data_IF_199542002246
#
_entry.id   IF_199542002246
#
_cell.length_a   1.000
_cell.length_b   1.000
_cell.length_c   1.000
_cell.angle_alpha   90.00
_cell.angle_beta   90.00
_cell.angle_gamma   90.00
#
_symmetry.space_group_name_H-M   'P 1'
#
loop_
_entity.id
_entity.type
_entity.pdbx_description
1 polymer ?
#
# COMPACT_ATOMS: atom_id res chain seq x y z
N UNK A 1 -12.53 -4.15 13.31
CA UNK A 1 -11.41 -3.87 14.32
C UNK A 1 -10.27 -4.69 13.71
N UNK A 2 -10.63 -5.59 14.63
CA UNK A 2 -9.65 -6.92 14.10
C UNK A 2 -8.96 -6.99 13.30
N UNK A 3 -10.02 -7.19 11.98
CA UNK A 3 -9.47 -7.49 10.48
C UNK A 3 -8.74 -6.54 10.27
N UNK A 4 -8.60 -5.09 10.58
CA UNK A 4 -7.63 -4.25 9.82
C UNK A 4 -6.39 -4.04 10.83
N UNK A 5 -6.39 -4.50 12.33
CA UNK A 5 -5.10 -4.39 12.59
C UNK A 5 -4.59 -5.93 12.07
N UNK A 6 -5.21 -6.86 11.89
CA UNK A 6 -4.61 -7.94 11.55
C UNK A 6 -3.91 -7.53 9.72
N UNK A 7 -4.91 -7.08 8.96
CA UNK A 7 -4.23 -6.36 8.10
C UNK A 7 -3.32 -5.33 7.83
N UNK A 8 -2.78 -4.58 8.78
CA UNK A 8 -2.05 -3.78 8.62
C UNK A 8 -0.51 -4.47 9.02
N UNK A 9 -0.69 -5.58 9.80
CA UNK A 9 0.51 -6.67 10.37
C UNK A 9 0.81 -7.36 8.96
N UNK A 10 -0.11 -7.73 8.35
CA UNK A 10 0.23 -8.94 7.13
C UNK A 10 0.89 -7.55 6.20
N UNK A 11 0.56 -6.28 6.00
CA UNK A 11 0.79 -5.48 4.94
C UNK A 11 2.12 -5.11 5.87
N UNK A 12 2.98 -4.78 6.69
CA UNK A 12 4.42 -4.99 6.94
C UNK A 12 5.43 -6.25 7.10
N UNK A 13 4.34 -7.66 6.19
CA UNK A 13 5.05 -8.76 5.79
C UNK A 13 6.66 -8.11 5.15
N UNK A 14 6.74 -7.37 4.45
CA UNK A 14 7.95 -7.03 3.58
C UNK A 14 9.23 -6.89 4.45
N UNK A 15 9.11 -6.81 5.79
CA UNK A 15 10.76 -6.70 6.88
C UNK A 15 10.95 -7.54 6.99
N UNK A 16 10.46 -8.96 6.30
CA UNK A 16 10.50 -10.10 6.44
C UNK A 16 12.09 -10.38 5.83
N UNK A 17 12.41 -9.25 4.56
CA UNK A 17 13.63 -9.72 3.78
C UNK A 17 14.48 -9.05 4.28
N UNK A 18 14.70 -8.37 5.59
CA UNK A 18 15.86 -7.88 6.81
C UNK A 18 16.24 -9.82 6.85
N UNK A 19 15.47 -10.43 7.26
CA UNK A 19 16.26 -11.81 7.87
C UNK A 19 16.26 -13.11 6.67
N UNK A 20 14.96 -12.67 5.98
CA UNK A 20 15.30 -13.48 4.61
C UNK A 20 16.25 -13.19 3.49
N UNK A 21 16.99 -14.00 2.62
CA UNK A 21 17.89 -13.64 1.43
C UNK A 21 17.03 -13.43 0.60
N UNK A 22 16.61 -12.19 0.37
CA UNK A 22 15.52 -12.02 -1.26
C UNK A 22 17.01 -12.12 -2.46
N UNK A 23 18.17 -11.37 -2.06
CA UNK A 23 19.05 -11.06 -3.62
C UNK A 23 18.67 -9.56 -4.17
N UNK A 24 17.68 -8.56 -3.58
CA UNK A 24 17.23 -7.50 -4.01
C UNK A 24 17.28 -6.38 -2.45
N UNK A 25 18.31 -5.21 -3.36
CA UNK A 25 18.69 -3.88 -2.38
C UNK A 25 17.66 -3.22 -2.21
N UNK A 26 17.44 -3.38 -1.07
CA UNK A 26 15.93 -2.87 -0.37
C UNK A 26 15.83 -1.00 -0.43
N UNK A 27 17.04 -0.73 -0.78
CA UNK A 27 17.19 1.11 -1.19
C UNK A 27 16.70 1.23 -2.58
N UNK A 28 16.82 0.52 -3.22
CA UNK A 28 16.47 0.76 -4.89
C UNK A 28 15.63 0.02 -5.76
N UNK A 29 15.11 -0.96 -4.94
CA UNK A 29 14.25 -2.27 -5.49
C UNK A 29 13.54 -1.65 -4.85
N UNK A 30 12.17 -2.06 -6.13
CA UNK A 30 10.26 -1.53 -5.80
C UNK A 30 9.75 -3.02 -4.51
N UNK A 31 9.19 -2.36 -3.90
CA UNK A 31 8.70 -3.29 -2.90
C UNK A 31 7.60 -4.63 -3.20
N UNK A 32 7.07 -3.96 -4.71
CA UNK A 32 6.57 -5.26 -5.24
C UNK A 32 7.75 -6.01 -6.18
N UNK A 33 8.51 -5.69 -6.19
CA UNK A 33 10.09 -6.50 -7.01
C UNK A 33 9.81 -8.03 -5.93
N UNK A 34 9.69 -7.76 -4.44
CA UNK A 34 9.82 -8.81 -3.55
C UNK A 34 9.10 -9.88 -4.09
N UNK A 35 7.36 -9.65 -4.40
CA UNK A 35 6.23 -10.10 -4.65
C UNK A 35 6.44 -10.95 -6.66
N UNK A 36 7.47 -10.66 -7.35
CA UNK A 36 7.76 -11.01 -8.47
C UNK A 36 7.87 -12.43 -8.96
N UNK A 37 7.35 -12.76 -10.23
CA UNK A 37 7.48 -14.15 -10.42
C UNK A 37 8.79 -15.41 -10.58
N UNK A 38 9.81 -14.34 -11.09
CA UNK A 38 10.79 -14.89 -11.05
C UNK A 38 11.82 -14.65 -9.65
N UNK A 39 11.00 -14.14 -8.39
CA UNK A 39 11.69 -14.14 -7.18
C UNK A 39 11.38 -15.36 -6.60
N UNK A 40 12.40 -16.01 -5.94
CA UNK A 40 12.52 -17.27 -4.96
C UNK A 40 11.44 -17.49 -3.99
N UNK A 41 11.03 -16.00 -3.11
CA UNK A 41 10.20 -15.79 -1.98
C UNK A 41 9.13 -14.84 -2.89
N UNK A 42 8.83 -15.02 -4.06
CA UNK A 42 7.82 -14.27 -4.71
C UNK A 42 5.88 -14.63 -4.18
N UNK A 43 6.07 -16.20 -3.70
CA UNK A 43 4.76 -16.59 -3.44
C UNK A 43 4.53 -16.43 -1.95
N UNK A 44 5.53 -16.38 -1.11
CA UNK A 44 5.53 -15.71 -0.10
C UNK A 44 4.74 -14.66 0.53
N UNK A 45 5.83 -13.25 -0.65
CA UNK A 45 5.20 -12.34 -0.28
C UNK A 45 3.78 -11.72 -0.74
N UNK A 46 3.21 -12.45 -1.99
CA UNK A 46 1.80 -12.34 -2.80
C UNK A 46 1.03 -12.95 -1.64
N UNK A 47 1.40 -13.60 -1.02
CA UNK A 47 0.43 -14.49 0.15
C UNK A 47 0.03 -13.26 1.35
N UNK A 48 0.86 -12.64 1.44
CA UNK A 48 1.17 -11.89 2.84
C UNK A 48 -0.04 -10.66 2.22
N UNK A 49 0.71 -10.35 0.40
CA UNK A 49 -0.23 -9.26 -0.02
C UNK A 49 -1.40 -9.30 0.02
N UNK A 50 -2.45 -10.57 -0.60
CA UNK A 50 -3.15 -10.79 -0.28
C UNK A 50 -4.21 -11.41 0.85
N UNK A 51 -3.32 -11.81 1.56
CA UNK A 51 -4.17 -11.57 3.22
C UNK A 51 -4.37 -10.55 3.72
N UNK A 52 -3.04 -9.50 3.63
CA UNK A 52 -3.29 -7.70 3.69
C UNK A 52 -4.72 -7.13 2.96
N UNK A 53 -4.73 -7.79 1.96
CA UNK A 53 -5.80 -6.88 1.23
C UNK A 53 -7.31 -7.60 1.42
N UNK A 54 -7.45 -8.77 1.61
CA UNK A 54 -8.29 -9.46 2.04
C UNK A 54 -9.10 -8.98 3.27
N UNK A 55 -7.87 -9.01 4.26
CA UNK A 55 -8.64 -8.72 5.91
C UNK A 55 -9.30 -7.14 5.42
N UNK A 56 -8.83 -6.18 4.79
CA UNK A 56 -8.20 -4.66 4.71
C UNK A 56 -10.16 -4.41 4.00
N UNK A 57 -10.28 -5.05 3.06
CA UNK A 57 -11.31 -5.06 2.41
C UNK A 57 -12.60 -5.59 2.78
N UNK A 58 -12.38 -6.99 3.73
CA UNK A 58 -13.42 -7.30 4.46
C UNK A 58 -13.44 -6.21 5.84
N UNK A 59 -13.15 -5.91 6.53
CA UNK A 59 -12.75 -5.04 7.48
C UNK A 59 -13.38 -3.38 6.81
N UNK A 60 -13.07 -3.01 5.98
CA UNK A 60 -13.73 -1.61 5.77
C UNK A 60 -15.21 -1.41 4.66
N UNK A 61 -15.16 -2.79 3.82
CA UNK A 61 -16.52 -3.01 3.34
C UNK A 61 -17.69 -3.33 4.58
N UNK A 62 -17.30 -3.97 5.75
CA UNK A 62 -18.21 -4.18 7.20
C UNK A 62 -18.14 -2.10 7.45
N UNK A 63 -17.30 -1.66 7.59
CA UNK A 63 -17.51 -0.28 7.95
C UNK A 63 -17.89 0.69 7.73
N UNK A 64 -17.77 0.63 6.11
CA UNK A 64 -18.40 1.16 4.94
C UNK A 64 -20.04 1.16 5.14
N UNK A 65 -20.52 0.07 5.29
CA UNK A 65 -21.93 -0.23 4.92
C UNK A 65 -22.40 -0.02 6.64
N UNK A 66 -21.60 -0.06 7.73
CA UNK A 66 -22.42 0.74 8.91
C UNK A 66 -22.28 1.84 9.01
N UNK A 67 -21.28 2.70 8.46
CA UNK A 67 -20.85 3.85 8.57
C UNK A 67 -22.09 4.54 8.63
N UNK A 68 -21.85 6.04 9.36
CA UNK A 68 -22.39 7.32 8.85
C UNK A 68 -22.57 8.14 8.00
N UNK A 69 -23.85 8.52 6.93
CA UNK A 69 -23.56 8.75 6.04
C UNK A 69 -23.20 10.39 5.17
N UNK A 70 -22.23 9.88 6.23
CA UNK A 70 -21.33 11.67 5.75
C UNK A 70 -19.99 11.47 5.06
N UNK A 71 -19.72 12.57 3.57
CA UNK A 71 -19.39 12.68 2.81
C UNK A 71 -17.70 12.06 3.19
N UNK A 72 -17.01 12.50 3.99
CA UNK A 72 -15.87 12.21 4.40
C UNK A 72 -15.30 11.09 4.88
N UNK A 73 -16.58 10.49 6.12
CA UNK A 73 -16.76 8.85 6.22
C UNK A 73 -16.81 7.93 4.99
N UNK A 74 -17.74 8.42 4.46
CA UNK A 74 -18.00 7.48 2.97
C UNK A 74 -16.98 7.15 2.14
N UNK A 75 -16.40 8.54 2.07
CA UNK A 75 -15.15 8.47 0.39
C UNK A 75 -13.91 8.06 1.15
N UNK A 76 -13.83 8.00 2.55
CA UNK A 76 -12.49 7.25 3.64
C UNK A 76 -12.95 5.80 3.37
N UNK A 77 -13.32 4.87 3.82
CA UNK A 77 -13.72 4.04 3.80
C UNK A 77 -14.10 3.22 2.85
N UNK A 78 -14.43 3.87 1.68
CA UNK A 78 -14.52 3.35 0.02
C UNK A 78 -12.93 3.68 -0.26
N UNK A 79 -12.29 4.54 -0.10
CA UNK A 79 -10.94 4.33 -0.29
C UNK A 79 -10.56 2.80 0.04
N UNK A 80 -10.43 2.73 1.20
CA UNK A 80 -9.98 1.24 1.75
C UNK A 80 -10.03 0.41 0.97
N UNK A 81 -11.56 0.20 0.55
CA UNK A 81 -12.25 -0.52 0.24
C UNK A 81 -11.67 -1.02 -1.65
N UNK A 82 -11.63 0.09 -2.10
CA UNK A 82 -10.58 0.42 -3.09
C UNK A 82 -8.88 -0.76 -2.94
N UNK A 83 -8.28 0.51 -1.98
CA UNK A 83 -7.02 -0.14 -1.19
C UNK A 83 -7.21 -2.05 -1.33
N UNK A 84 -8.02 -2.18 -0.31
CA UNK A 84 -8.24 -3.93 -0.08
C UNK A 84 -8.93 -4.44 -1.44
N UNK A 85 -8.91 -4.39 -2.28
CA UNK A 85 -9.38 -4.82 -3.32
C UNK A 85 -8.57 -4.69 -4.93
N UNK A 86 -7.59 -3.77 -4.74
CA UNK A 86 -6.70 -3.35 -5.67
C UNK A 86 -5.69 -3.90 -5.11
N UNK A 87 -5.13 -4.39 -3.81
CA UNK A 87 -4.03 -5.36 -3.20
C UNK A 87 -4.63 -6.64 -3.19
N UNK A 88 -5.40 -7.07 -3.56
CA UNK A 88 -6.19 -8.61 -3.71
C UNK A 88 -5.56 -8.75 -5.61
N UNK A 89 -5.91 -7.67 -5.78
CA UNK A 89 -5.76 -7.77 -7.10
C UNK A 89 -4.25 -7.91 -7.54
N UNK A 90 -3.63 -7.32 -7.18
CA UNK A 90 -1.99 -6.96 -7.36
C UNK A 90 -1.27 -7.98 -7.42
N UNK A 91 -1.79 -8.90 -5.57
CA UNK A 91 -1.41 -10.08 -5.78
C UNK A 91 -1.52 -10.89 -6.68
N UNK A 92 -2.17 -11.23 -7.64
CA UNK A 92 -2.65 -11.66 -8.65
C UNK A 92 -1.81 -11.19 -9.94
N UNK A 93 -1.08 -10.49 -9.88
CA UNK A 93 -0.87 -9.92 -10.94
C UNK A 93 0.26 -9.80 -10.99
N UNK A 94 1.32 -10.39 -10.58
CA UNK A 94 2.81 -10.35 -10.30
C UNK A 94 4.04 -9.37 -11.69
N UNK A 95 4.31 -8.63 -11.12
CA UNK A 95 5.39 -8.41 -11.94
C UNK A 95 6.34 -9.69 -12.53
N UNK A 96 6.61 -10.07 -13.63
CA UNK A 96 7.02 -11.16 -14.15
C UNK A 96 8.68 -11.51 -14.06
N UNK A 97 9.64 -10.01 -13.52
CA UNK A 97 10.69 -9.79 -12.84
C UNK A 97 10.83 -8.64 -12.63
N UNK A 98 12.19 -8.60 -11.88
CA UNK A 98 12.37 -7.02 -11.14
C UNK A 98 13.44 -5.90 -11.41
N UNK A 99 12.13 -4.84 -12.93
CA UNK A 99 13.13 -3.98 -13.41
C UNK A 99 14.06 -3.52 -12.73
N UNK A 100 13.98 -3.33 -11.66
CA UNK A 100 14.91 -2.46 -10.72
C UNK A 100 16.46 -2.82 -10.48
N UNK A 101 16.42 -4.55 -10.60
CA UNK A 101 17.68 -5.32 -10.11
C UNK A 101 17.78 -5.65 -11.55
N UNK A 102 17.25 -5.95 -12.70
CA UNK A 102 17.80 -6.88 -13.78
C UNK A 102 17.39 -5.65 -14.50
N UNK A 103 18.76 -5.09 -15.37
CA UNK A 103 18.44 -4.06 -16.77
C UNK A 103 18.18 -5.05 -17.89
N UNK A 104 18.20 -6.40 -17.73
CA UNK A 104 17.33 -7.35 -19.17
C UNK A 104 15.62 -7.01 -18.86
N UNK A 105 15.48 -7.49 -17.74
CA UNK A 105 13.96 -6.76 -16.93
C UNK A 105 13.55 -5.84 -17.68
N UNK A 106 13.90 -4.45 -17.47
CA UNK A 106 14.22 -3.48 -17.54
C UNK A 106 13.89 -2.54 -19.30
N UNK A 107 14.58 -3.25 -19.83
CA UNK A 107 14.56 -3.33 -21.57
C UNK A 107 13.59 -4.03 -21.76
N UNK A 108 13.14 -4.99 -21.64
CA UNK A 108 12.13 -5.86 -21.91
C UNK A 108 10.56 -4.70 -21.60
N UNK A 109 10.45 -4.67 -20.48
CA UNK A 109 9.38 -3.41 -20.27
C UNK A 109 9.57 -1.73 -20.89
N UNK A 110 10.59 -1.16 -20.89
CA UNK A 110 10.81 -0.59 -21.81
C UNK A 110 10.15 -0.76 -23.35
N UNK A 111 10.40 -2.30 -23.56
CA UNK A 111 10.21 -2.06 -25.17
C UNK A 111 8.86 -3.00 -25.30
N UNK A 112 7.85 -2.52 -23.92
CA UNK A 112 6.21 -3.86 -24.16
C UNK A 112 6.32 -5.29 -24.34
N UNK A 113 7.51 -5.89 -24.16
CA UNK A 113 8.01 -7.27 -24.25
C UNK A 113 7.74 -8.18 -23.30
N UNK A 114 6.76 -7.53 -22.37
CA UNK A 114 6.65 -8.21 -20.89
C UNK A 114 5.32 -8.97 -20.64
N UNK A 115 4.78 -9.66 -19.97
CA UNK A 115 3.54 -10.17 -20.33
C UNK A 115 2.39 -9.10 -19.73
N UNK A 116 1.36 -9.46 -20.06
CA UNK A 116 -0.13 -8.61 -19.39
C UNK A 116 -0.16 -8.27 -18.22
N UNK A 117 0.18 -9.43 -17.27
CA UNK A 117 -0.03 -9.27 -15.37
C UNK A 117 0.96 -8.21 -14.81
N UNK A 118 1.72 -8.11 -15.64
CA UNK A 118 3.73 -7.20 -15.51
C UNK A 118 2.50 -5.92 -15.71
N UNK A 119 2.12 -5.68 -16.83
CA UNK A 119 1.86 -4.12 -17.09
C UNK A 119 0.82 -3.67 -15.92
N UNK A 120 -0.42 -5.10 -15.74
CA UNK A 120 -1.99 -4.60 -14.93
C UNK A 120 -1.09 -4.54 -13.55
N UNK A 121 0.29 -4.86 -13.22
CA UNK A 121 0.58 -4.70 -11.69
C UNK A 121 0.62 -2.81 -11.67
N UNK A 122 1.32 -2.75 -12.43
CA UNK A 122 1.27 -1.11 -12.40
C UNK A 122 -0.14 -0.52 -12.55
N UNK A 123 -1.32 -1.00 -12.79
CA UNK A 123 -2.66 -0.07 -12.51
C UNK A 123 -2.81 -0.11 -11.06
N UNK A 124 -2.56 -1.79 -11.06
CA UNK A 124 -3.50 -2.48 -9.70
C UNK A 124 -2.81 -1.44 -8.40
N UNK A 125 -1.52 -1.69 -8.15
CA UNK A 125 -0.44 -0.81 -7.38
C UNK A 125 -1.21 0.46 -7.26
N UNK A 126 -1.47 0.96 -8.53
CA UNK A 126 -1.77 3.18 -8.77
C UNK A 126 -2.76 3.35 -8.11
N UNK A 127 -4.24 2.01 -8.08
CA UNK A 127 -5.36 2.27 -7.81
C UNK A 127 -4.72 1.66 -6.05
N UNK A 128 -4.40 0.97 -5.62
CA UNK A 128 -3.97 0.63 -4.21
C UNK A 128 -3.55 1.74 -3.30
N UNK A 129 -2.89 2.30 -4.05
CA UNK A 129 -2.45 3.48 -3.32
C UNK A 129 -3.19 4.78 -3.34
N UNK A 130 -3.95 4.89 -4.69
CA UNK A 130 -4.87 6.15 -4.67
C UNK A 130 -6.20 6.15 -3.61
N UNK A 131 -6.01 4.63 -3.50
CA UNK A 131 -7.54 4.03 -2.75
C UNK A 131 -6.69 4.67 -0.93
N UNK A 132 -5.63 4.20 -0.54
CA UNK A 132 -5.01 4.32 0.60
C UNK A 132 -4.93 5.86 0.96
N UNK A 133 -4.09 6.60 0.04
CA UNK A 133 -4.33 8.20 0.26
C UNK A 133 -5.83 8.91 0.52
N UNK A 134 -6.45 8.26 -0.32
CA UNK A 134 -7.69 8.67 -0.26
C UNK A 134 -8.76 8.67 1.03
N UNK A 135 -8.25 7.34 1.53
CA UNK A 135 -8.52 6.34 2.71
C UNK A 135 -7.86 7.68 4.21
N UNK A 136 -6.48 8.16 4.20
CA UNK A 136 -5.90 8.64 4.88
C UNK A 136 -6.07 10.14 5.18
N UNK A 137 -6.74 10.66 3.99
CA UNK A 137 -6.60 11.82 3.71
C UNK A 137 -7.98 12.24 4.59
N UNK A 138 -9.05 10.99 4.26
CA UNK A 138 -10.55 11.39 4.26
C UNK A 138 -11.40 11.11 5.71
N UNK A 139 -10.69 9.87 6.01
CA UNK A 139 -10.65 9.30 7.48
C UNK A 139 -10.24 10.11 8.64
N UNK A 140 -8.92 10.79 8.51
CA UNK A 140 -8.54 12.08 8.93
C UNK A 140 -9.46 12.83 9.39
N UNK A 141 -9.66 13.48 8.14
CA UNK A 141 -10.74 14.77 8.53
C UNK A 141 -12.23 14.39 8.73
N UNK A 142 -12.25 13.24 8.51
CA UNK A 142 -13.87 12.98 9.46
C UNK A 142 -13.35 12.51 10.60
N UNK A 143 -12.31 11.70 11.48
CA UNK A 143 -12.01 12.20 12.64
C UNK A 143 -11.93 13.44 12.98
N UNK A 144 -11.18 14.80 12.81
CA UNK A 144 -11.32 16.03 13.01
C UNK A 144 -12.36 16.38 13.53
N UNK A 145 -13.07 16.39 11.92
CA UNK A 145 -14.44 17.42 11.71
C UNK A 145 -15.71 16.74 12.57
N UNK A 146 -15.82 15.55 12.20
CA UNK A 146 -17.21 15.04 13.45
C UNK A 146 -16.75 15.12 14.92
N UNK A 147 -15.56 15.27 15.22
CA UNK A 147 -14.70 14.67 16.79
C UNK A 147 -15.44 13.48 17.10
N UNK A 148 -14.99 12.28 16.41
CA UNK A 148 -15.13 11.23 16.33
C UNK A 148 -13.33 10.29 16.51
N UNK A 149 -12.55 9.21 17.05
CA UNK A 149 -11.67 8.39 16.80
C UNK A 149 -10.46 9.10 17.67
N UNK A 150 -10.83 10.12 18.38
CA UNK A 150 -9.72 10.75 19.20
C UNK A 150 -8.36 10.35 18.83
N UNK A 151 -7.75 9.20 18.71
CA UNK A 151 -6.39 9.06 18.37
C UNK A 151 -5.84 9.70 16.87
N UNK A 152 -6.81 9.13 16.11
CA UNK A 152 -7.02 9.19 14.68
C UNK A 152 -6.96 10.78 14.22
N UNK A 153 -7.74 11.58 14.97
CA UNK A 153 -7.86 12.81 14.86
C UNK A 153 -6.56 13.50 15.32
N UNK A 154 -5.75 12.77 15.91
CA UNK A 154 -4.68 13.55 16.68
C UNK A 154 -3.26 13.16 16.09
N UNK A 155 -3.01 12.23 15.76
CA UNK A 155 -1.73 11.24 15.18
C UNK A 155 -1.90 11.37 13.17
N UNK A 156 -4.03 10.94 13.25
CA UNK A 156 -3.72 11.42 11.46
C UNK A 156 -2.84 12.34 10.45
N UNK A 157 -3.21 13.76 10.96
CA UNK A 157 -2.84 15.03 10.34
C UNK A 157 -0.70 14.32 10.30
N UNK A 158 -0.27 14.07 10.95
CA UNK A 158 1.05 13.84 10.80
C UNK A 158 1.08 13.06 9.67
N UNK A 159 0.32 11.40 10.31
CA UNK A 159 0.83 10.80 9.21
C UNK A 159 0.35 10.77 7.76
N UNK A 160 -0.82 11.70 7.56
CA UNK A 160 -1.35 12.10 6.43
C UNK A 160 -0.22 12.92 5.64
N UNK A 161 0.39 14.16 6.05
CA UNK A 161 1.57 14.76 5.50
C UNK A 161 2.92 14.00 5.06
N UNK A 162 2.87 12.87 5.68
CA UNK A 162 4.31 11.67 5.57
C UNK A 162 4.04 11.49 4.79
N UNK A 163 2.30 10.76 4.69
CA UNK A 163 2.42 9.95 3.56
C UNK A 163 2.03 10.35 2.36
N UNK A 164 1.86 11.98 2.09
CA UNK A 164 2.03 12.71 1.40
C UNK A 164 3.11 12.69 0.27
N UNK A 165 3.96 13.54 1.27
CA UNK A 165 5.53 13.20 1.06
C UNK A 165 6.43 12.39 0.72
N UNK A 166 6.30 11.29 1.06
CA UNK A 166 6.80 9.93 0.65
C UNK A 166 6.27 9.20 -0.93
N UNK A 167 4.77 9.76 -0.86
CA UNK A 167 4.40 9.35 -2.52
C UNK A 167 5.00 10.26 -3.33
N UNK A 168 5.09 12.21 -2.81
CA UNK A 168 5.84 12.51 -3.79
C UNK A 168 7.39 12.18 -4.19
N UNK A 169 7.77 11.53 -3.35
CA UNK A 169 9.10 10.98 -3.38
C UNK A 169 9.47 9.55 -3.99
N UNK A 170 8.46 8.35 -3.92
CA UNK A 170 8.05 7.64 -5.12
C UNK A 170 7.99 8.25 -6.00
N UNK A 171 7.00 8.79 -6.27
CA UNK A 171 6.75 9.26 -7.88
C UNK A 171 7.44 9.91 -8.73
N UNK A 172 8.68 10.80 -7.72
CA UNK A 172 9.64 11.17 -8.33
C UNK A 172 10.67 10.45 -8.84
N UNK A 173 11.18 9.12 -7.62
CA UNK A 173 11.86 8.60 -8.03
C UNK A 173 11.53 7.19 -9.46
N UNK A 174 10.57 6.96 -9.13
CA UNK A 174 9.73 6.39 -10.24
C UNK A 174 9.86 6.75 -11.70
N UNK A 175 9.76 8.35 -11.94
CA UNK A 175 9.51 9.03 -12.87
C UNK A 175 11.45 9.11 -13.31
N UNK A 176 12.60 9.24 -12.94
CA UNK A 176 13.69 9.34 -12.47
C UNK A 176 14.40 8.03 -13.21
N UNK A 177 13.92 6.84 -12.64
CA UNK A 177 14.14 6.05 -12.78
C UNK A 177 13.27 5.48 -14.74
N UNK A 178 12.12 5.49 -14.93
CA UNK A 178 11.87 5.40 -16.25
C UNK A 178 12.70 6.35 -17.28
N UNK A 179 13.34 7.65 -17.16
CA UNK A 179 13.78 8.59 -17.51
C UNK A 179 15.65 8.10 -17.88
N UNK A 180 15.71 6.85 -17.17
CA UNK A 180 17.13 5.92 -16.96
C UNK A 180 18.18 7.40 -16.54
N UNK A 181 17.81 7.85 -15.45
CA UNK A 181 18.48 8.77 -14.65
C UNK A 181 18.48 8.24 -12.67
N UNK A 182 18.58 6.59 -12.72
CA UNK A 182 18.83 6.48 -11.82
C UNK A 182 17.62 6.11 -10.61
N UNK A 183 17.64 5.26 -9.53
CA UNK A 183 16.73 4.82 -8.52
C UNK A 183 16.00 5.81 -7.34
N UNK A 184 16.98 6.63 -7.17
CA UNK A 184 17.01 7.95 -6.64
C UNK A 184 16.01 7.62 -5.47
N UNK A 185 17.08 6.09 -4.75
CA UNK A 185 16.37 5.49 -3.70
C UNK A 185 14.92 5.17 -3.21
N UNK A 186 14.52 5.06 -4.89
CA UNK A 186 12.95 4.24 -4.76
C UNK A 186 12.34 3.56 -3.53
N UNK A 187 13.00 2.07 -3.62
CA UNK A 187 13.18 1.31 -3.07
C UNK A 187 12.64 1.42 -1.43
N UNK A 188 13.49 2.80 -0.81
CA UNK A 188 13.29 2.85 0.26
C UNK A 188 12.36 4.09 0.49
N UNK A 189 11.69 5.17 -0.40
CA UNK A 189 10.46 5.55 -0.45
C UNK A 189 9.09 4.72 -0.61
N UNK A 190 8.91 3.74 -1.38
CA UNK A 190 7.93 2.64 -1.03
C UNK A 190 7.85 1.94 0.34
N UNK A 191 8.57 1.32 0.71
CA UNK A 191 8.91 0.84 1.98
C UNK A 191 8.53 1.81 3.24
N UNK A 192 8.79 3.38 3.58
CA UNK A 192 8.21 4.45 3.68
C UNK A 192 6.73 4.49 3.67
N UNK A 193 6.92 4.37 2.66
CA UNK A 193 5.29 4.83 2.00
C UNK A 193 3.75 3.48 2.57
N UNK A 194 5.35 2.26 2.42
CA UNK A 194 3.98 0.71 3.25
C UNK A 194 3.92 0.81 4.49
N UNK A 195 5.30 1.28 5.69
CA UNK A 195 4.79 1.33 6.79
C UNK A 195 3.75 2.41 7.15
N UNK A 196 4.02 3.88 6.88
CA UNK A 196 3.32 4.82 7.47
C UNK A 196 1.43 4.40 6.90
N UNK A 197 1.12 3.82 5.75
CA UNK A 197 0.12 3.20 5.52
C UNK A 197 -0.47 2.50 6.75
N UNK A 198 0.94 1.46 6.80
CA UNK A 198 0.19 -0.22 8.30
C UNK A 198 0.50 0.95 9.36
N UNK A 199 1.11 2.02 9.78
CA UNK A 199 0.80 2.47 11.02
C UNK A 199 -0.43 3.67 11.01
N UNK A 200 -0.63 3.95 9.95
CA UNK A 200 -2.13 4.68 9.94
C UNK A 200 -3.19 3.73 10.08
N UNK A 201 -3.07 2.21 9.54
CA UNK A 201 -4.09 1.70 9.63
C UNK A 201 -4.23 0.96 11.02
N UNK A 202 -3.34 1.18 11.81
CA UNK A 202 -2.96 0.04 13.48
C UNK A 202 -3.86 1.56 13.75
N UNK A 203 -3.63 2.75 13.59
CA UNK A 203 -4.07 3.72 14.59
C UNK A 203 -5.42 3.70 14.29
N UNK A 204 -6.11 3.41 12.93
CA UNK A 204 -7.24 3.64 12.60
C UNK A 204 -8.30 2.48 13.55
N UNK A 205 -7.34 1.50 13.19
CA UNK A 205 -8.12 0.02 14.04
C UNK A 205 -8.31 0.13 15.57
N UNK A 206 -7.35 1.19 16.01
CA UNK A 206 -7.53 1.09 17.88
C UNK A 206 -8.06 2.79 17.85
N UNK A 207 -8.41 3.03 17.00
CA UNK A 207 -9.25 4.68 17.34
C UNK A 207 -10.85 4.12 16.92
N UNK A 208 -11.08 3.06 16.23
CA UNK A 208 -12.11 2.75 16.15
C UNK A 208 -12.69 1.89 17.25
N UNK A 209 -11.68 0.65 17.63
CA UNK A 209 -11.84 0.20 18.92
C UNK A 209 -12.66 1.12 19.67
N UNK A 210 -12.12 1.76 20.29
CA UNK A 210 -11.93 2.96 21.28
C UNK A 210 -13.25 3.30 21.18
N UNK A 211 -13.47 4.01 20.28
CA UNK A 211 -15.23 4.80 20.07
C UNK A 211 -16.26 3.76 19.72
N UNK A 212 -16.97 3.79 21.05
CA UNK A 212 -18.59 2.68 21.69
C UNK A 212 -19.66 2.97 21.00
N UNK A 213 -19.25 4.10 19.69
CA UNK A 213 -20.61 4.70 18.92
C UNK A 213 -20.80 4.04 17.61
N UNK A 214 -20.34 2.94 17.53
CA UNK A 214 -20.49 1.89 16.02
C UNK A 214 -22.01 1.64 16.36
#
# INVERSE_FOLDING_TARGET
MVLLALGALAYTAWVLEVVLHTGLDPVRTYVSELAAADQPLGGLFRATDLTAGALVLAGSSWALYRCERRAWSVAGWAGLVLFGAATVADSRLPLSCAPTADPECAARETAGLVPATHTAHAVSSSLAMTGALVAVVALTVAARRYGRWAPLARYGPVLAVLELAVTVWTLAAIAAFQAGRGTWSLGAGQRAQVLIVAVWLGVLAYAVARDNRV
#
